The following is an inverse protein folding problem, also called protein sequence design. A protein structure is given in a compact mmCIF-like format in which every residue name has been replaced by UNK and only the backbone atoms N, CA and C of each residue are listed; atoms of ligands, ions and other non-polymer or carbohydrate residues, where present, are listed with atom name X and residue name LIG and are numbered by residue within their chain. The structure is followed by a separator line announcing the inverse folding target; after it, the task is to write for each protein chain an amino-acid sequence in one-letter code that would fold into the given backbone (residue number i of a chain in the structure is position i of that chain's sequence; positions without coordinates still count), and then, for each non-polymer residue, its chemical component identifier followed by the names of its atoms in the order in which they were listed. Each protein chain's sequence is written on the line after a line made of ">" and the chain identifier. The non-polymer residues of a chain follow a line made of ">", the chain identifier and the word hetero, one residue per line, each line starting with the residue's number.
data_IF_593339844067
#
_entry.id   IF_593339844067
#
_cell.length_a   1.000
_cell.length_b   1.000
_cell.length_c   1.000
_cell.angle_alpha   90.00
_cell.angle_beta   90.00
_cell.angle_gamma   90.00
#
_symmetry.space_group_name_H-M   'P 1'
#
loop_
_entity.id
_entity.type
_entity.pdbx_description
1 polymer ?
#
# COMPACT_ATOMS: atom_id res chain seq x y z
N UNK A 1 5.02 -19.92 31.03
CA UNK A 1 3.81 -20.51 31.11
C UNK A 1 2.83 -19.92 29.75
N UNK A 2 1.32 -20.04 29.59
CA UNK A 2 1.09 -19.51 28.97
C UNK A 2 0.35 -18.11 29.08
N UNK A 3 0.66 -17.02 30.27
CA UNK A 3 1.02 -15.89 30.48
C UNK A 3 2.11 -15.08 29.90
N UNK A 4 3.39 -15.83 29.93
CA UNK A 4 4.33 -15.41 29.27
C UNK A 4 4.17 -15.49 27.71
N UNK A 5 4.29 -16.50 27.35
CA UNK A 5 3.90 -16.63 26.02
C UNK A 5 3.23 -15.62 25.21
N UNK A 6 2.00 -15.06 26.04
CA UNK A 6 0.76 -14.06 25.61
C UNK A 6 1.81 -12.86 25.32
N UNK A 7 1.99 -12.67 26.78
CA UNK A 7 2.84 -10.99 26.61
C UNK A 7 3.75 -11.17 25.71
N UNK A 8 4.69 -12.06 25.42
CA UNK A 8 6.01 -12.19 24.48
C UNK A 8 5.33 -11.50 23.27
N UNK A 9 4.18 -11.89 22.84
CA UNK A 9 2.87 -12.39 21.77
C UNK A 9 2.63 -10.85 21.12
N UNK A 10 2.30 -10.43 22.34
CA UNK A 10 1.73 -9.14 22.42
C UNK A 10 2.46 -8.03 22.25
N UNK A 11 3.67 -8.30 22.51
CA UNK A 11 4.47 -6.88 22.53
C UNK A 11 5.33 -7.29 21.53
N UNK A 12 5.56 -7.97 20.98
CA UNK A 12 6.19 -8.16 19.49
C UNK A 12 5.10 -7.43 18.43
N UNK A 13 3.74 -7.63 18.62
CA UNK A 13 3.34 -7.14 17.78
C UNK A 13 3.14 -5.64 17.42
N UNK A 14 3.96 -4.83 18.72
CA UNK A 14 3.90 -3.39 18.62
C UNK A 14 5.27 -3.17 18.08
N UNK A 15 6.41 -3.70 17.81
CA UNK A 15 7.09 -3.37 16.72
C UNK A 15 7.31 -2.69 15.37
N UNK A 16 6.13 -3.32 14.71
CA UNK A 16 5.57 -2.84 13.45
C UNK A 16 4.73 -1.82 13.67
N UNK A 17 4.73 -1.34 12.38
CA UNK A 17 3.64 0.06 11.96
C UNK A 17 2.50 -0.71 12.10
N UNK A 18 0.98 -0.34 12.46
CA UNK A 18 -0.44 -0.75 12.42
C UNK A 18 -0.68 -0.96 10.96
N UNK A 19 -1.44 -2.07 10.85
CA UNK A 19 -2.17 -2.03 9.31
C UNK A 19 -2.78 -0.63 8.94
N UNK A 20 -2.49 -0.32 7.60
CA UNK A 20 -3.71 0.25 6.83
C UNK A 20 -4.09 0.38 5.42
N UNK A 21 -5.11 0.83 4.82
CA UNK A 21 -5.70 0.99 3.65
C UNK A 21 -5.23 2.00 2.88
N UNK A 22 -5.06 1.35 1.37
CA UNK A 22 -5.25 2.13 0.03
C UNK A 22 -6.06 2.85 -0.10
N UNK A 23 -6.22 4.09 -0.28
CA UNK A 23 -7.52 5.17 -0.56
C UNK A 23 -7.50 4.27 -2.51
N UNK A 24 -8.47 4.68 -2.80
CA UNK A 24 -8.69 4.93 -4.54
C UNK A 24 -8.13 5.67 -5.27
N UNK A 25 -6.41 5.57 -6.15
CA UNK A 25 -6.08 6.71 -6.64
C UNK A 25 -7.24 7.42 -7.85
N UNK A 26 -6.77 8.28 -7.98
CA UNK A 26 -7.62 9.18 -8.53
C UNK A 26 -6.67 10.42 -9.51
N UNK A 27 -7.18 10.56 -10.76
CA UNK A 27 -6.43 11.75 -11.67
C UNK A 27 -7.07 12.98 -11.89
N UNK A 28 -6.38 13.98 -12.02
CA UNK A 28 -6.93 15.50 -11.60
C UNK A 28 -5.62 15.94 -12.01
N UNK A 29 -5.79 17.29 -13.83
CA UNK A 29 -5.39 17.79 -14.30
C UNK A 29 -4.00 16.87 -14.40
N UNK A 30 -4.13 15.81 -15.00
CA UNK A 30 -3.32 15.27 -15.74
C UNK A 30 -2.24 14.66 -14.35
N UNK A 31 -2.42 14.68 -13.73
CA UNK A 31 -1.34 13.85 -12.15
C UNK A 31 -2.76 12.48 -11.36
N UNK A 32 -1.87 11.73 -11.57
CA UNK A 32 -2.08 10.42 -10.69
C UNK A 32 -1.57 10.64 -9.39
N UNK A 33 -2.92 10.85 -8.57
CA UNK A 33 -2.82 11.38 -6.78
C UNK A 33 -3.39 9.84 -5.98
N UNK A 34 -2.24 9.25 -5.27
CA UNK A 34 -2.22 7.99 -4.32
C UNK A 34 -2.71 8.34 -3.25
N UNK A 35 -2.73 7.98 -2.22
CA UNK A 35 -3.62 8.28 -0.76
C UNK A 35 -4.10 7.06 -0.05
N UNK A 36 -3.35 7.35 1.22
CA UNK A 36 -3.66 6.05 1.75
C UNK A 36 -3.87 6.39 3.50
N UNK A 37 -4.28 5.65 4.33
CA UNK A 37 -4.56 6.17 5.73
C UNK A 37 -3.17 6.03 6.24
N UNK A 38 -3.15 7.33 7.29
CA UNK A 38 -1.58 7.03 8.02
C UNK A 38 -1.52 6.24 8.76
N UNK A 39 -0.47 5.03 8.65
CA UNK A 39 -0.10 4.06 9.75
C UNK A 39 0.26 5.03 10.70
N UNK A 40 -0.12 3.88 11.85
CA UNK A 40 0.20 4.33 13.45
C UNK A 40 1.28 3.28 14.48
N UNK A 41 1.95 3.91 14.33
CA UNK A 41 3.03 3.37 15.50
C UNK A 41 2.73 3.71 17.17
N UNK A 42 2.70 2.56 17.81
CA UNK A 42 2.10 2.55 19.02
C UNK A 42 3.13 3.05 20.06
N UNK A 43 4.38 3.26 19.80
CA UNK A 43 5.52 4.30 20.73
C UNK A 43 5.65 5.43 19.97
N UNK A 44 4.50 5.95 18.66
CA UNK A 44 4.73 6.95 18.41
C UNK A 44 6.19 7.00 17.62
N UNK A 45 6.98 6.11 16.95
CA UNK A 45 8.13 6.20 16.24
C UNK A 45 8.05 6.79 14.88
N UNK A 46 8.87 7.63 14.05
CA UNK A 46 8.26 8.13 12.87
C UNK A 46 8.12 7.09 11.78
N UNK A 47 7.20 7.24 11.19
CA UNK A 47 6.99 5.90 10.20
C UNK A 47 7.07 6.91 8.42
N UNK A 48 8.11 6.09 7.63
CA UNK A 48 8.21 6.73 6.45
C UNK A 48 7.56 5.41 5.39
N UNK A 49 6.98 5.98 4.61
CA UNK A 49 6.36 5.22 2.91
C UNK A 49 7.45 4.86 1.70
N UNK A 50 7.28 3.68 1.35
CA UNK A 50 8.16 3.07 0.04
C UNK A 50 6.67 3.06 -0.48
N UNK A 51 6.63 3.71 -1.94
CA UNK A 51 4.96 3.58 -2.48
C UNK A 51 6.18 3.01 -4.07
N UNK A 52 5.11 1.79 -4.82
CA UNK A 52 5.21 1.09 -5.92
C UNK A 52 4.28 1.58 -7.07
N UNK A 53 4.48 2.00 -8.33
CA UNK A 53 3.08 1.89 -9.04
C UNK A 53 3.60 0.95 -10.21
N UNK A 54 3.25 -0.05 -10.34
CA UNK A 54 3.78 -0.99 -11.11
C UNK A 54 2.37 -1.72 -12.85
N UNK A 55 2.90 -2.12 -13.84
CA UNK A 55 1.61 -2.70 -14.62
C UNK A 55 1.55 -4.02 -13.98
N UNK A 56 1.93 -4.63 -13.44
CA UNK A 56 1.86 -6.39 -13.06
C UNK A 56 1.81 -6.28 -11.54
N UNK A 57 1.11 -7.69 -10.78
CA UNK A 57 1.00 -7.88 -9.32
C UNK A 57 2.31 -8.16 -9.21
N UNK A 58 3.43 -9.02 -9.79
CA UNK A 58 4.70 -8.72 -8.92
C UNK A 58 5.73 -7.62 -8.97
N UNK A 59 4.90 -6.48 -9.43
CA UNK A 59 6.07 -5.13 -8.96
C UNK A 59 7.22 -5.22 -9.70
N UNK A 60 7.76 -6.02 -11.25
CA UNK A 60 8.26 -6.11 -11.63
C UNK A 60 8.78 -5.12 -12.63
N UNK A 61 7.46 -4.43 -13.28
CA UNK A 61 7.59 -3.18 -14.13
C UNK A 61 6.73 -2.16 -13.55
N UNK A 62 7.78 -1.78 -13.14
CA UNK A 62 7.66 -0.16 -11.91
C UNK A 62 7.56 0.99 -13.26
N UNK A 63 6.53 1.62 -12.98
CA UNK A 63 6.42 3.00 -13.76
C UNK A 63 6.91 4.27 -12.93
N UNK A 64 6.45 4.02 -11.21
CA UNK A 64 6.70 5.21 -10.41
C UNK A 64 7.22 4.48 -9.36
N UNK A 65 8.20 5.37 -8.06
CA UNK A 65 8.85 4.60 -7.21
C UNK A 65 9.42 5.67 -6.60
N UNK A 66 8.50 6.04 -4.78
CA UNK A 66 8.79 6.96 -3.76
C UNK A 66 9.58 6.11 -2.79
N UNK A 67 10.61 6.77 -2.45
CA UNK A 67 11.44 6.58 -1.28
C UNK A 67 11.28 7.30 -0.18
N UNK A 68 11.09 7.09 1.27
CA UNK A 68 10.96 7.90 2.42
C UNK A 68 9.64 8.97 2.34
N UNK A 69 8.91 8.62 1.98
CA UNK A 69 7.74 9.34 2.05
C UNK A 69 7.07 9.41 3.68
N UNK A 70 7.16 10.90 4.13
CA UNK A 70 6.76 11.40 5.27
C UNK A 70 5.33 11.49 5.42
N UNK A 71 4.09 12.03 4.20
CA UNK A 71 2.53 11.85 4.25
C UNK A 71 2.04 11.36 3.49
N UNK A 72 1.12 10.74 3.79
CA UNK A 72 0.51 9.63 3.56
C UNK A 72 -0.39 10.15 1.95
N UNK A 73 0.52 10.10 1.35
CA UNK A 73 0.25 10.55 -0.02
C UNK A 73 1.03 10.74 -0.97
N UNK A 74 1.19 10.68 -2.69
CA UNK A 74 2.37 10.91 -3.36
C UNK A 74 1.42 11.20 -5.14
N UNK A 75 2.12 12.44 -5.72
CA UNK A 75 1.69 12.48 -6.80
C UNK A 75 2.42 12.09 -7.76
N UNK A 76 2.11 11.55 -9.03
CA UNK A 76 3.19 11.31 -10.16
C UNK A 76 2.34 11.87 -11.35
N UNK A 77 3.02 11.93 -12.46
CA UNK A 77 1.91 11.75 -14.40
C UNK A 77 1.01 10.77 -14.17
N UNK A 78 -0.17 10.78 -14.86
CA UNK A 78 -0.83 10.43 -14.86
C UNK A 78 -0.22 8.84 -15.80
N UNK A 79 -0.17 7.85 -15.63
CA UNK A 79 -0.23 6.70 -16.53
C UNK A 79 -1.28 6.39 -17.84
N UNK A 80 -0.70 5.78 -18.84
CA UNK A 80 -1.22 5.97 -20.04
C UNK A 80 -2.51 4.70 -19.29
N UNK A 81 -3.70 4.62 -20.28
CA UNK A 81 -4.87 3.50 -19.92
C UNK A 81 -4.43 2.40 -20.43
N UNK A 82 -5.09 1.22 -18.83
CA UNK A 82 -5.03 0.10 -18.39
C UNK A 82 -4.78 -0.48 -16.87
N UNK A 83 -4.51 -1.56 -16.83
CA UNK A 83 -4.52 -2.01 -15.77
C UNK A 83 -3.05 -1.85 -14.86
N UNK A 84 -3.02 -1.42 -13.04
CA UNK A 84 -1.85 -1.03 -12.92
C UNK A 84 -1.92 -1.37 -11.51
N UNK A 85 -1.33 -1.54 -10.19
CA UNK A 85 -0.70 -2.70 -9.13
C UNK A 85 -0.04 -1.30 -8.23
N UNK A 86 -0.99 -0.45 -7.18
CA UNK A 86 0.10 0.02 -6.46
C UNK A 86 0.51 -0.38 -5.13
N UNK A 87 1.58 -0.30 -4.29
CA UNK A 87 1.79 -0.93 -3.41
C UNK A 87 2.50 -0.27 -2.29
N UNK A 88 2.07 0.00 -0.96
CA UNK A 88 2.19 0.72 -0.04
C UNK A 88 3.10 0.54 1.31
N UNK A 89 4.37 0.50 1.39
CA UNK A 89 4.67 -0.14 3.25
C UNK A 89 5.12 0.94 3.45
N UNK A 90 5.35 0.63 5.12
CA UNK A 90 5.19 1.89 6.07
C UNK A 90 6.50 1.26 6.47
N UNK A 91 7.30 2.49 7.01
CA UNK A 91 8.82 1.53 7.85
C UNK A 91 8.84 1.96 9.09
N UNK A 92 8.66 1.91 10.15
CA UNK A 92 9.20 3.06 11.18
C UNK A 92 10.68 2.78 11.53
N UNK A 93 11.24 3.95 12.27
CA UNK A 93 12.16 4.45 12.98
C UNK A 93 13.31 3.63 13.03
N UNK A 94 12.55 2.12 13.65
CA UNK A 94 13.64 0.65 14.49
C UNK A 94 13.82 -0.42 12.99
N UNK A 95 13.12 0.01 11.82
CA UNK A 95 13.24 -0.87 10.82
C UNK A 95 12.34 -1.92 10.69
N UNK A 96 11.25 -1.46 11.35
CA UNK A 96 10.02 -2.36 10.97
C UNK A 96 9.10 -1.97 10.59
N UNK A 97 8.91 -3.06 9.27
CA UNK A 97 7.78 -2.46 8.26
C UNK A 97 6.26 -3.61 8.28
N UNK A 98 5.58 -2.83 7.73
CA UNK A 98 4.16 -3.04 8.03
C UNK A 98 3.46 -2.92 6.31
N UNK A 99 3.40 -3.84 5.46
CA UNK A 99 2.66 -3.50 4.10
C UNK A 99 0.73 -3.29 4.14
N UNK A 100 0.29 -2.48 3.61
CA UNK A 100 -0.76 -2.00 3.46
C UNK A 100 -1.43 -3.33 3.51
N UNK A 101 -2.66 -3.11 4.40
CA UNK A 101 -3.74 -4.28 4.45
C UNK A 101 -4.45 -4.57 3.31
N UNK A 102 -4.52 -4.08 2.27
CA UNK A 102 -5.12 -4.33 1.18
C UNK A 102 -4.51 -5.34 0.17
N UNK A 103 -5.23 -6.43 -0.61
CA UNK A 103 -4.67 -7.45 -1.39
C UNK A 103 -5.34 -7.95 -2.45
N UNK A 104 -4.58 -8.47 -3.58
CA UNK A 104 -4.89 -8.52 -5.25
C UNK A 104 -5.11 -10.06 -5.08
N UNK A 105 -6.15 -10.95 -5.68
CA UNK A 105 -5.68 -12.64 -5.59
C UNK A 105 -5.84 -12.49 -7.05
N UNK A 106 -4.53 -13.91 -7.09
CA UNK A 106 -4.11 -14.47 -8.45
C UNK A 106 -4.30 -15.86 -8.10
N UNK A 107 -3.72 -16.89 -9.32
CA UNK A 107 -4.08 -17.90 -8.81
C UNK A 107 -2.89 -18.83 -7.75
N UNK A 108 -2.12 -17.63 -7.80
CA UNK A 108 -1.37 -18.38 -6.72
C UNK A 108 -1.42 -17.99 -5.31
N UNK A 109 -2.57 -17.38 -5.12
CA UNK A 109 -3.03 -16.91 -3.71
C UNK A 109 -3.54 -15.23 -3.44
N UNK A 110 -3.32 -14.40 -2.12
CA UNK A 110 -3.31 -13.34 -2.18
C UNK A 110 -2.23 -12.64 -2.20
N UNK A 111 -1.86 -11.14 -3.01
CA UNK A 111 -0.85 -10.76 -2.55
C UNK A 111 -1.12 -9.37 -1.87
N UNK A 112 -0.43 -9.32 -0.94
CA UNK A 112 -1.34 -8.25 0.01
C UNK A 112 -0.47 -6.97 0.21
N UNK A 113 -0.33 -6.24 0.54
CA UNK A 113 0.26 -4.81 0.43
C UNK A 113 -0.06 -4.53 -0.77
N UNK A 114 -0.87 -4.49 -1.76
CA UNK A 114 -1.33 -3.79 -3.31
C UNK A 114 -2.76 -3.39 -3.64
N UNK A 115 -3.14 -2.70 -4.08
CA UNK A 115 -4.71 -2.27 -4.70
C UNK A 115 -4.63 -2.15 -6.40
N UNK A 116 -5.30 -3.28 -7.06
CA UNK A 116 -4.85 -3.10 -8.50
C UNK A 116 -6.11 -2.23 -9.03
N UNK A 117 -6.33 -1.16 -9.59
CA UNK A 117 -6.94 -0.33 -10.25
C UNK A 117 -7.26 -0.62 -11.83
N UNK A 118 -7.65 0.26 -12.65
CA UNK A 118 -7.70 0.33 -13.72
C UNK A 118 -7.60 1.85 -14.54
N UNK A 119 -6.55 2.48 -14.98
CA UNK A 119 -7.34 3.74 -15.88
C UNK A 119 -7.95 3.52 -17.30
N UNK A 120 -8.43 4.28 -16.94
CA UNK A 120 -9.47 4.51 -18.14
C UNK A 120 -9.99 6.01 -19.14
N UNK A 121 -10.37 5.61 -20.10
CA UNK A 121 -10.29 7.01 -21.10
C UNK A 121 -10.80 8.09 -20.43
N UNK A 122 -10.46 9.33 -20.75
CA UNK A 122 -10.92 10.42 -20.02
C UNK A 122 -10.39 10.75 -18.77
N UNK A 123 -8.97 10.05 -18.04
CA UNK A 123 -9.12 9.83 -16.68
C UNK A 123 -9.48 9.71 -15.74
N UNK A 124 -10.76 8.22 -16.20
CA UNK A 124 -11.14 8.11 -14.95
C UNK A 124 -10.54 6.68 -14.12
N UNK A 125 -10.77 6.40 -13.38
CA UNK A 125 -9.85 5.45 -12.41
C UNK A 125 -11.09 4.45 -11.76
N UNK A 126 -10.57 3.48 -11.82
CA UNK A 126 -11.98 2.48 -11.24
C UNK A 126 -10.94 1.52 -10.88
N UNK A 127 -11.20 1.06 -9.39
CA UNK A 127 -11.08 0.13 -8.33
C UNK A 127 -11.49 -1.34 -8.97
N UNK A 128 -10.04 -2.22 -8.63
CA UNK A 128 -10.42 -3.46 -9.11
C UNK A 128 -10.58 -4.74 -8.19
N UNK A 129 -12.00 -4.45 -7.46
CA UNK A 129 -12.40 -4.91 -6.62
C UNK A 129 -12.52 -6.61 -6.50
N UNK A 130 -12.28 -7.54 -5.83
CA UNK A 130 -12.48 -8.76 -5.83
C UNK A 130 -13.94 -9.35 -5.49
N UNK A 131 -14.73 -9.95 -5.96
CA UNK A 131 -16.27 -9.83 -5.90
C UNK A 131 -15.81 -11.62 -5.49
N UNK A 132 -16.52 -12.32 -4.53
CA UNK A 132 -16.76 -13.72 -4.22
C UNK A 132 -17.95 -13.87 -5.36
N UNK A 133 -17.87 -14.33 -6.11
CA UNK A 133 -18.68 -15.03 -7.28
C UNK A 133 -20.06 -16.02 -6.75
#
# INVERSE_FOLDING_TARGET
>A
SEIEENYKSYRESYKKPMPFYIGVPQIDNGKLRVNWDAAYDFEARDIRYTVELARDYAISDVVFKAEDVLLPEVTCDAPDTGQYFVRVCATNSDGYTQDAFDYYVTDDGKQYGMKCFYVQDGGKVVEDTYEEG
#
